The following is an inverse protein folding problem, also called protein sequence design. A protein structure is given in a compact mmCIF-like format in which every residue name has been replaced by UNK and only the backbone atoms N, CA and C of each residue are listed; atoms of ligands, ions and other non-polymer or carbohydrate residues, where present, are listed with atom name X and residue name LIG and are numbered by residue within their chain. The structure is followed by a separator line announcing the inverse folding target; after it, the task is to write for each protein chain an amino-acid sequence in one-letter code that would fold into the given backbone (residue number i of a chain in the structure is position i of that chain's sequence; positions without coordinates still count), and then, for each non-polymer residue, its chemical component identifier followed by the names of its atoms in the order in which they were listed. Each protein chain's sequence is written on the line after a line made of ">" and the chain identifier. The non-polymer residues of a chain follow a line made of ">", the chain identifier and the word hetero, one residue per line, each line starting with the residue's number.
data_IF_450415981728
#
_entry.id   IF_450415981728
#
_cell.length_a   1.000
_cell.length_b   1.000
_cell.length_c   1.000
_cell.angle_alpha   90.00
_cell.angle_beta   90.00
_cell.angle_gamma   90.00
#
_symmetry.space_group_name_H-M   'P 1'
#
loop_
_entity.id
_entity.type
_entity.pdbx_description
1 polymer ?
#
# COMPACT_ATOMS: atom_id res chain seq x y z
N UNK A 1 8.39 0.48 21.74
CA UNK A 1 9.16 0.20 20.35
C UNK A 1 8.19 0.02 19.52
N UNK A 2 8.75 0.89 18.40
CA UNK A 2 8.31 1.23 16.97
C UNK A 2 8.36 -0.14 16.28
N UNK A 3 7.06 -0.95 15.96
CA UNK A 3 6.84 -1.66 15.07
C UNK A 3 7.76 -1.38 13.81
N UNK A 4 8.36 -2.13 13.62
CA UNK A 4 9.55 -1.11 12.39
C UNK A 4 8.49 -1.95 11.53
N UNK A 5 7.55 -1.23 10.82
CA UNK A 5 6.63 -1.91 9.92
C UNK A 5 7.69 -2.63 8.25
N UNK A 6 7.22 -3.64 7.82
CA UNK A 6 7.91 -4.46 6.59
C UNK A 6 7.81 -3.39 5.74
N UNK A 7 9.22 -2.44 5.29
CA UNK A 7 9.33 -1.73 4.34
C UNK A 7 9.90 -3.14 3.25
N UNK A 8 9.37 -2.95 1.58
CA UNK A 8 9.75 -3.77 0.76
C UNK A 8 10.32 -2.71 -0.03
N UNK A 9 11.71 -3.19 0.08
CA UNK A 9 12.73 -2.39 -1.28
C UNK A 9 11.83 -2.94 -2.68
N UNK A 10 11.64 -1.98 -3.52
CA UNK A 10 11.47 -2.49 -5.09
C UNK A 10 12.16 -1.48 -5.85
N UNK A 11 11.83 -2.03 -7.06
CA UNK A 11 12.72 -1.41 -8.28
C UNK A 11 12.08 0.27 -8.82
N UNK A 12 11.05 0.03 -8.36
CA UNK A 12 9.98 1.28 -8.25
C UNK A 12 10.41 2.43 -6.31
N UNK A 13 11.14 2.03 -5.78
CA UNK A 13 11.23 2.71 -4.55
C UNK A 13 10.49 1.68 -3.40
N UNK A 14 11.13 2.60 -1.98
CA UNK A 14 10.47 1.39 -0.63
C UNK A 14 9.07 1.61 -0.29
N UNK A 15 8.80 1.01 -0.56
CA UNK A 15 7.04 0.64 -0.12
C UNK A 15 7.00 0.00 1.52
N UNK A 16 6.76 0.41 2.27
CA UNK A 16 5.86 -0.19 3.42
C UNK A 16 4.45 -1.20 2.48
N UNK A 17 4.40 -2.60 3.52
CA UNK A 17 3.59 -3.10 2.74
C UNK A 17 2.14 -4.04 3.97
N UNK A 18 1.49 -3.85 4.15
CA UNK A 18 0.56 -4.74 4.72
C UNK A 18 -0.54 -5.31 4.53
N UNK A 19 -0.08 -6.69 4.52
CA UNK A 19 -1.25 -7.75 4.28
C UNK A 19 -2.37 -7.73 5.23
N UNK A 20 -3.57 -7.80 4.16
CA UNK A 20 -5.09 -7.47 5.67
C UNK A 20 -5.64 -8.63 5.08
N UNK A 21 -6.00 -9.17 5.91
CA UNK A 21 -7.27 -10.72 6.34
C UNK A 21 -8.66 -10.42 5.85
N UNK A 22 -8.48 -9.22 5.06
CA UNK A 22 -10.04 -8.62 5.30
C UNK A 22 -11.13 -8.75 6.44
N UNK A 23 -10.84 -8.64 7.53
CA UNK A 23 -11.95 -9.36 8.38
C UNK A 23 -12.16 -7.57 9.02
N UNK A 24 -10.94 -6.45 8.74
CA UNK A 24 -11.86 -4.91 9.39
C UNK A 24 -12.18 -4.82 8.11
N UNK A 25 -12.01 -5.06 6.30
CA UNK A 25 -12.48 -4.29 5.80
C UNK A 25 -13.79 -4.46 5.34
N UNK A 26 -14.79 -3.01 5.47
CA UNK A 26 -16.06 -3.18 5.74
C UNK A 26 -16.78 -1.88 4.66
N UNK A 27 -15.84 -1.83 3.93
CA UNK A 27 -15.71 -0.82 2.56
C UNK A 27 -14.85 -1.52 1.20
N UNK A 28 -15.70 -1.39 0.45
CA UNK A 28 -14.86 -1.81 -0.92
C UNK A 28 -13.75 -0.63 -1.35
N UNK A 29 -12.70 -1.23 -2.07
CA UNK A 29 -11.66 -0.02 -2.25
C UNK A 29 -11.31 -0.43 -3.56
N UNK A 30 -10.87 0.47 -4.38
CA UNK A 30 -10.19 0.50 -5.85
C UNK A 30 -9.13 0.10 -5.88
N UNK A 31 -8.72 -0.88 -6.68
CA UNK A 31 -7.42 -1.49 -6.92
C UNK A 31 -6.58 -0.90 -8.21
N UNK A 32 -5.69 -0.27 -8.14
CA UNK A 32 -4.93 0.77 -9.14
C UNK A 32 -4.50 -0.08 -10.07
N UNK A 33 -3.86 -1.35 -9.69
CA UNK A 33 -3.12 -2.71 -10.95
C UNK A 33 -4.26 -2.93 -12.05
N UNK A 34 -5.56 -3.12 -11.62
CA UNK A 34 -6.67 -3.58 -12.28
C UNK A 34 -7.45 -3.14 -12.56
N UNK A 35 -7.93 -2.04 -11.91
CA UNK A 35 -9.03 -0.75 -11.86
C UNK A 35 -10.35 -1.10 -11.40
N UNK A 36 -10.33 -2.80 -10.33
CA UNK A 36 -11.25 -3.55 -10.33
C UNK A 36 -11.76 -3.43 -8.89
N UNK A 37 -12.83 -3.27 -8.18
CA UNK A 37 -12.98 -3.20 -6.58
C UNK A 37 -12.70 -4.68 -5.82
N UNK A 38 -12.25 -4.04 -5.44
CA UNK A 38 -11.88 -4.78 -3.74
C UNK A 38 -13.01 -5.02 -2.73
N UNK A 39 -13.38 -6.10 -2.57
CA UNK A 39 -15.13 -6.18 -1.40
C UNK A 39 -14.37 -6.48 -0.14
N UNK A 40 -15.36 -5.94 0.31
CA UNK A 40 -15.40 -5.85 1.81
C UNK A 40 -14.56 -7.60 2.26
N UNK A 41 -14.71 -7.72 3.19
CA UNK A 41 -14.30 -8.79 4.06
C UNK A 41 -13.18 -9.57 2.86
N UNK A 42 -12.51 -9.40 1.67
CA UNK A 42 -11.38 -9.83 0.67
C UNK A 42 -10.46 -9.52 1.59
N UNK A 43 -9.47 -10.65 1.65
CA UNK A 43 -7.93 -10.33 1.73
C UNK A 43 -7.55 -9.91 0.96
N UNK A 44 -6.99 -8.92 1.05
CA UNK A 44 -5.61 -7.46 0.24
C UNK A 44 -4.53 -6.93 1.24
N UNK A 45 -4.17 -6.42 0.07
CA UNK A 45 -2.40 -5.51 0.89
C UNK A 45 -2.74 -4.37 0.27
N UNK A 46 -2.54 -3.00 1.65
CA UNK A 46 -2.08 -1.83 1.85
C UNK A 46 -0.80 -1.71 1.39
N UNK A 47 -0.61 -0.33 0.41
CA UNK A 47 0.73 -0.28 0.43
C UNK A 47 1.21 1.32 0.63
N UNK A 48 1.83 1.73 0.53
CA UNK A 48 2.01 3.41 0.82
C UNK A 48 3.89 3.46 0.81
N UNK A 49 3.96 4.56 -0.18
CA UNK A 49 5.58 5.05 0.01
C UNK A 49 6.58 5.02 1.66
N UNK A 50 7.24 4.06 1.47
CA UNK A 50 7.99 4.36 3.09
C UNK A 50 8.40 5.59 3.42
N UNK A 51 8.75 6.62 1.76
CA UNK A 51 9.06 8.00 1.98
C UNK A 51 7.96 8.94 1.14
N UNK A 52 7.87 10.08 1.91
CA UNK A 52 6.99 10.72 0.76
C UNK A 52 8.48 11.28 -0.34
N UNK A 53 8.36 10.34 -1.32
CA UNK A 53 8.86 10.82 -2.69
C UNK A 53 8.03 12.30 -3.37
N UNK A 54 8.77 13.36 -3.31
CA UNK A 54 7.38 14.53 -3.88
C UNK A 54 6.93 15.32 -2.77
N UNK A 55 6.79 15.68 -1.37
CA UNK A 55 5.87 16.38 -0.69
C UNK A 55 7.08 17.40 -0.37
N UNK A 56 6.56 18.76 -0.12
CA UNK A 56 7.39 19.76 1.00
C UNK A 56 7.44 19.02 2.15
N UNK A 57 7.10 17.76 2.35
CA UNK A 57 6.97 17.49 3.68
C UNK A 57 8.45 16.77 3.93
N UNK A 58 8.75 16.95 5.35
CA UNK A 58 9.87 16.38 5.93
C UNK A 58 10.00 15.14 5.64
N UNK A 59 11.15 14.56 5.08
CA UNK A 59 11.94 13.16 4.94
C UNK A 59 11.17 12.22 5.49
N UNK A 60 11.07 12.59 6.85
CA UNK A 60 10.60 12.20 8.18
C UNK A 60 9.81 11.48 8.96
N UNK A 61 8.24 12.92 8.36
CA UNK A 61 7.13 12.50 8.15
C UNK A 61 6.05 11.07 7.27
N UNK A 62 6.52 9.99 8.04
CA UNK A 62 5.71 8.76 7.70
C UNK A 62 4.52 8.57 7.76
N UNK A 63 3.99 9.20 8.57
CA UNK A 63 2.44 9.77 9.38
C UNK A 63 1.32 10.55 7.97
N UNK A 64 2.25 11.81 7.04
CA UNK A 64 2.01 11.85 6.01
C UNK A 64 1.80 11.05 5.01
N UNK A 65 2.87 10.30 4.80
CA UNK A 65 2.87 9.12 3.87
C UNK A 65 2.05 8.13 4.37
N UNK A 66 1.21 7.86 5.50
CA UNK A 66 -0.16 7.09 5.59
C UNK A 66 -1.11 7.38 5.05
N UNK A 67 -1.37 9.01 4.82
CA UNK A 67 -2.87 9.24 3.94
C UNK A 67 -2.81 8.25 2.74
N UNK A 68 -1.54 8.26 2.01
CA UNK A 68 -1.66 7.67 0.59
C UNK A 68 -1.42 6.28 0.75
N UNK A 69 -2.25 5.95 1.51
CA UNK A 69 -2.51 4.11 1.44
C UNK A 69 -3.39 3.81 0.07
N UNK A 70 -2.53 3.04 -0.53
CA UNK A 70 -3.47 2.45 -1.85
C UNK A 70 -3.86 0.92 -1.39
N UNK A 71 -4.93 0.40 -1.65
CA UNK A 71 -5.47 -0.70 -1.54
C UNK A 71 -5.20 -1.47 -2.78
N UNK A 72 -4.44 -2.75 -2.68
CA UNK A 72 -4.38 -3.69 -3.77
C UNK A 72 -4.69 -4.76 -3.53
N UNK A 73 -5.12 -5.98 -4.83
CA UNK A 73 -5.19 -7.51 -4.59
C UNK A 73 -4.02 -8.01 -4.33
N UNK A 74 -3.83 -8.64 -3.30
CA UNK A 74 -2.52 -9.71 -3.48
C UNK A 74 -1.47 -9.55 -4.41
N UNK A 75 -2.57 -10.59 -5.88
CA UNK A 75 -1.35 -10.55 -6.93
C UNK A 75 -1.44 -9.64 -7.86
N UNK A 76 -2.01 -8.18 -7.57
CA UNK A 76 -2.17 -7.14 -8.47
C UNK A 76 -0.55 -6.53 -7.91
N UNK A 77 -0.81 -6.36 -6.14
CA UNK A 77 0.77 -5.80 -5.76
C UNK A 77 1.94 -6.16 -6.21
N UNK A 78 1.67 -7.81 -6.37
CA UNK A 78 3.16 -8.70 -6.82
C UNK A 78 3.44 -8.56 -8.43
N UNK A 79 2.33 -8.11 -8.83
CA UNK A 79 2.31 -8.17 -10.52
C UNK A 79 2.64 -6.59 -11.08
N UNK A 80 2.77 -5.37 -9.92
CA UNK A 80 3.03 -3.69 -10.19
C UNK A 80 3.81 -3.28 -11.10
N UNK A 81 5.35 -4.25 -10.71
CA UNK A 81 6.64 -4.27 -11.38
C UNK A 81 6.06 -4.51 -12.88
N UNK A 82 5.23 -5.13 -13.57
CA UNK A 82 5.05 -5.62 -14.84
C UNK A 82 4.58 -4.84 -15.58
N UNK A 83 3.19 -3.86 -14.99
CA UNK A 83 1.99 -3.51 -15.48
C UNK A 83 2.09 -1.95 -15.80
N UNK A 84 3.63 -1.51 -15.42
CA UNK A 84 4.01 0.29 -16.07
C UNK A 84 3.63 0.65 -17.24
#
# INVERSE_FOLDING_TARGET
>A
MAARQPVEEAADGDWVVRPLTGAGSDKSYRCPGCDQLIPPRTPHVVSWPAYARDSDLDPWDTDSASDWRRHWHTACWRARDRRR
#
